data_IF_926997761407
#
_entry.id   IF_926997761407
#
_cell.length_a   1.000
_cell.length_b   1.000
_cell.length_c   1.000
_cell.angle_alpha   90.00
_cell.angle_beta   90.00
_cell.angle_gamma   90.00
#
_symmetry.space_group_name_H-M   'P 1'
#
loop_
_entity.id
_entity.type
_entity.pdbx_description
1 polymer ?
#
# COMPACT_ATOMS: atom_id res chain seq x y z
N UNK A 1 -56.60 -9.29 0.71
CA UNK A 1 -57.05 -8.71 1.34
C UNK A 1 -55.78 -9.13 2.85
N UNK A 2 -55.19 -7.96 3.48
CA UNK A 2 -55.47 -6.49 3.51
C UNK A 2 -53.61 -6.21 4.55
N UNK A 3 -52.99 -5.37 4.00
CA UNK A 3 -52.55 -4.26 4.73
C UNK A 3 -51.95 -3.79 6.11
N UNK A 4 -51.29 -3.26 6.55
CA UNK A 4 -50.94 -2.25 7.59
C UNK A 4 -49.88 -2.64 8.20
N UNK A 5 -48.79 -1.75 8.55
CA UNK A 5 -48.59 -0.18 8.22
C UNK A 5 -47.17 -0.10 9.21
N UNK A 6 -46.27 0.99 8.36
CA UNK A 6 -45.36 1.43 8.97
C UNK A 6 -46.13 2.99 9.87
N UNK A 7 -45.74 3.07 10.87
CA UNK A 7 -45.63 4.20 10.96
C UNK A 7 -44.20 4.89 11.29
N UNK A 8 -44.65 6.09 10.29
CA UNK A 8 -43.73 6.82 10.15
C UNK A 8 -43.96 8.10 11.29
N UNK A 9 -42.91 8.86 11.25
CA UNK A 9 -43.19 11.05 11.84
C UNK A 9 -42.22 10.96 13.45
N UNK A 10 -41.74 12.12 13.54
CA UNK A 10 -42.04 13.02 13.05
C UNK A 10 -40.64 14.27 12.87
N UNK A 11 -40.76 14.91 11.87
CA UNK A 11 -39.81 16.15 11.52
C UNK A 11 -39.75 17.07 12.82
N UNK A 12 -38.54 18.25 12.53
CA UNK A 12 -38.33 19.72 12.39
C UNK A 12 -38.57 20.59 13.85
N UNK A 13 -37.90 21.77 14.22
CA UNK A 13 -36.97 22.41 13.25
C UNK A 13 -36.09 23.61 14.02
N UNK A 14 -35.07 23.74 14.16
CA UNK A 14 -34.96 25.52 14.60
C UNK A 14 -33.54 25.50 15.00
N UNK A 15 -32.45 26.53 14.67
CA UNK A 15 -32.30 27.58 13.63
C UNK A 15 -31.38 28.50 14.26
N UNK A 16 -30.28 29.30 13.61
CA UNK A 16 -29.89 30.41 14.01
C UNK A 16 -28.18 30.39 14.51
N UNK A 17 -27.29 30.15 13.50
CA UNK A 17 -26.49 31.25 13.44
C UNK A 17 -24.96 31.60 14.37
N UNK A 18 -24.10 32.28 14.21
CA UNK A 18 -23.33 33.13 13.46
C UNK A 18 -22.37 32.59 13.27
N UNK A 19 -21.34 33.08 12.01
CA UNK A 19 -19.80 33.36 12.16
C UNK A 19 -19.75 35.10 12.60
N UNK A 20 -18.54 35.25 12.88
CA UNK A 20 -17.41 36.11 12.35
C UNK A 20 -16.58 35.80 11.83
N UNK A 21 -16.03 36.13 10.69
CA UNK A 21 -14.91 36.23 9.79
C UNK A 21 -13.81 37.46 11.24
N UNK A 22 -12.54 37.17 11.59
CA UNK A 22 -11.58 37.97 11.53
C UNK A 22 -10.17 38.07 10.71
N UNK A 23 -10.10 38.87 9.78
CA UNK A 23 -9.72 40.17 9.40
C UNK A 23 -7.88 39.56 9.14
N UNK A 24 -7.78 39.55 8.00
CA UNK A 24 -6.33 40.05 7.54
C UNK A 24 -5.58 41.05 8.03
N UNK A 25 -4.50 40.74 8.26
CA UNK A 25 -3.28 41.87 8.54
C UNK A 25 -1.74 41.72 7.30
N UNK A 26 -2.15 42.79 6.61
CA UNK A 26 -1.39 43.27 5.38
C UNK A 26 0.04 43.70 5.76
N UNK A 27 1.15 43.90 5.08
CA UNK A 27 2.44 44.77 5.15
C UNK A 27 3.79 44.61 5.57
N UNK A 28 4.88 43.99 5.10
CA UNK A 28 5.59 45.43 5.08
C UNK A 28 6.43 44.79 3.86
N UNK A 29 6.04 45.85 2.79
CA UNK A 29 7.62 46.17 2.09
C UNK A 29 9.03 46.89 2.68
N UNK A 30 9.62 46.68 1.98
CA UNK A 30 10.54 47.52 0.57
C UNK A 30 11.73 47.47 0.42
N UNK A 31 11.87 47.12 -1.23
CA UNK A 31 13.58 47.85 -1.55
C UNK A 31 14.50 46.75 -0.98
N UNK A 32 15.32 46.14 -2.40
CA UNK A 32 15.88 47.61 -3.33
C UNK A 32 16.89 46.49 -4.51
N UNK A 33 17.11 47.55 -5.68
CA UNK A 33 17.84 46.89 -6.45
C UNK A 33 19.46 46.94 -6.85
N UNK A 34 20.03 45.91 -7.23
CA UNK A 34 21.67 46.34 -7.43
C UNK A 34 22.18 44.98 -7.98
N UNK A 35 22.54 45.46 -9.36
CA UNK A 35 23.30 44.75 -10.34
C UNK A 35 24.92 44.49 -9.94
N UNK A 36 25.28 43.34 -10.42
CA UNK A 36 26.74 43.20 -10.91
C UNK A 36 28.04 42.49 -9.90
N UNK A 37 28.43 41.52 -10.76
CA UNK A 37 29.80 40.97 -10.79
C UNK A 37 30.28 39.76 -9.47
N UNK A 38 30.85 38.31 -10.16
CA UNK A 38 31.71 38.43 -10.46
C UNK A 38 31.80 36.70 -10.98
N UNK A 39 32.50 36.77 -11.69
CA UNK A 39 33.55 35.40 -12.28
C UNK A 39 34.08 34.39 -11.00
N UNK A 40 33.09 33.23 -11.08
CA UNK A 40 33.30 32.00 -10.12
C UNK A 40 34.01 30.91 -11.40
N UNK A 41 34.94 30.62 -11.17
CA UNK A 41 35.65 29.30 -11.87
C UNK A 41 34.70 28.01 -11.80
N UNK A 42 34.66 27.44 -12.96
CA UNK A 42 33.95 26.28 -12.80
C UNK A 42 34.89 25.09 -12.26
N UNK A 43 34.40 24.71 -11.15
CA UNK A 43 35.52 24.02 -10.12
C UNK A 43 35.15 22.26 -10.81
N UNK A 44 35.29 20.96 -11.36
CA UNK A 44 35.55 19.88 -11.64
C UNK A 44 33.96 19.25 -11.70
N UNK A 45 32.94 19.03 -12.95
CA UNK A 45 31.96 18.69 -12.67
C UNK A 45 32.00 17.00 -11.98
N UNK A 46 32.07 16.99 -10.64
CA UNK A 46 31.54 15.45 -10.13
C UNK A 46 30.24 15.10 -11.16
N UNK A 47 31.32 14.04 -11.71
CA UNK A 47 29.74 12.62 -12.17
C UNK A 47 29.58 11.98 -11.52
N UNK A 48 28.10 12.73 -10.85
CA UNK A 48 27.49 11.53 -10.43
C UNK A 48 27.11 10.35 -10.76
N UNK A 49 27.40 9.66 -11.15
CA UNK A 49 27.62 8.08 -11.17
C UNK A 49 26.24 7.50 -10.96
N UNK A 50 25.55 7.55 -12.19
CA UNK A 50 24.02 7.03 -11.54
C UNK A 50 24.77 5.17 -11.73
N UNK A 51 24.56 4.97 -10.11
CA UNK A 51 24.17 3.81 -9.89
C UNK A 51 23.16 3.00 -10.45
N UNK A 52 23.61 2.56 -11.69
CA UNK A 52 22.56 1.69 -12.43
C UNK A 52 21.90 0.36 -10.87
N UNK A 53 20.53 -0.08 -11.09
CA UNK A 53 20.09 -0.91 -10.43
C UNK A 53 20.68 -1.89 -10.12
N UNK A 54 21.66 -2.58 -9.04
CA UNK A 54 22.33 -3.82 -8.72
C UNK A 54 21.90 -5.14 -9.28
N UNK A 55 22.65 -5.68 -9.97
CA UNK A 55 21.70 -6.59 -10.38
C UNK A 55 21.40 -7.90 -9.48
N UNK A 56 20.06 -8.12 -9.63
CA UNK A 56 18.92 -8.40 -8.91
C UNK A 56 19.90 -10.01 -8.30
N UNK A 57 19.83 -10.30 -7.22
CA UNK A 57 20.04 -11.26 -6.85
C UNK A 57 19.81 -12.62 -7.22
N UNK A 58 20.84 -13.45 -6.91
CA UNK A 58 19.89 -14.85 -7.76
C UNK A 58 18.66 -15.75 -7.07
N UNK A 59 17.63 -15.67 -7.84
CA UNK A 59 16.39 -16.62 -6.90
C UNK A 59 17.06 -17.57 -5.91
N UNK A 60 16.93 -17.66 -4.62
CA UNK A 60 16.98 -18.36 -3.90
C UNK A 60 16.19 -19.76 -3.92
N UNK A 61 16.29 -20.86 -3.84
CA UNK A 61 14.96 -22.17 -3.95
C UNK A 61 14.01 -21.78 -3.17
N UNK A 62 14.40 -21.85 -1.87
CA UNK A 62 13.59 -21.62 -0.93
C UNK A 62 12.57 -20.70 -1.00
N UNK A 63 12.70 -19.72 -1.85
CA UNK A 63 11.66 -18.99 -2.35
C UNK A 63 10.20 -19.49 -3.19
N UNK A 64 10.95 -20.54 -3.70
CA UNK A 64 9.75 -21.24 -4.41
C UNK A 64 8.92 -22.23 -4.25
N UNK A 65 9.58 -22.46 -3.00
CA UNK A 65 8.96 -23.85 -2.06
C UNK A 65 7.20 -23.05 -1.70
N UNK A 66 6.53 -24.25 -1.96
CA UNK A 66 5.13 -23.90 -1.51
C UNK A 66 4.50 -23.06 -0.04
N UNK A 67 3.89 -22.22 -0.25
CA UNK A 67 3.31 -21.81 0.82
C UNK A 67 2.46 -22.52 1.93
N UNK A 68 2.37 -22.89 2.84
CA UNK A 68 1.41 -23.84 3.93
C UNK A 68 0.30 -23.21 4.02
N UNK A 69 -0.82 -23.83 4.35
CA UNK A 69 -2.16 -23.59 4.17
C UNK A 69 -2.05 -22.14 5.84
N UNK A 70 -1.49 -23.24 6.88
CA UNK A 70 -1.61 -21.87 7.49
C UNK A 70 -1.24 -20.59 7.17
N UNK A 71 0.32 -20.27 6.46
CA UNK A 71 0.79 -18.98 6.23
C UNK A 71 -0.32 -18.62 5.61
N UNK A 72 -0.83 -18.70 4.75
CA UNK A 72 -2.23 -18.48 3.68
C UNK A 72 -2.99 -17.90 4.45
N UNK A 73 -3.61 -18.90 5.14
CA UNK A 73 -5.01 -18.64 6.31
C UNK A 73 -4.75 -17.32 6.91
N UNK A 74 -3.06 -17.27 7.68
CA UNK A 74 -2.67 -16.03 8.63
C UNK A 74 -2.90 -14.77 7.67
N UNK A 75 -2.23 -14.69 6.55
CA UNK A 75 -2.46 -13.39 5.13
C UNK A 75 -4.21 -13.09 5.14
N UNK A 76 -4.54 -14.38 5.16
CA UNK A 76 -6.20 -13.77 4.69
C UNK A 76 -6.68 -12.96 5.49
N UNK A 77 -6.53 -13.86 6.98
CA UNK A 77 -7.13 -12.95 7.96
C UNK A 77 -6.47 -11.97 8.58
N UNK A 78 -5.43 -10.46 7.88
CA UNK A 78 -5.18 -9.66 7.52
C UNK A 78 -6.36 -8.81 7.17
N UNK A 79 -7.23 -8.66 6.26
CA UNK A 79 -8.36 -8.26 5.72
C UNK A 79 -9.59 -8.51 6.40
N UNK A 80 -9.70 -9.38 7.41
CA UNK A 80 -10.71 -9.68 7.94
C UNK A 80 -11.47 -8.91 9.81
N UNK A 81 -10.44 -7.83 9.32
CA UNK A 81 -11.10 -6.73 10.67
C UNK A 81 -10.62 -6.84 11.85
N UNK A 82 -9.43 -7.41 11.93
CA UNK A 82 -8.65 -8.18 13.36
C UNK A 82 -8.56 -6.96 14.33
N UNK A 83 -8.77 -6.92 15.76
CA UNK A 83 -8.10 -6.03 16.16
C UNK A 83 -6.57 -5.88 16.50
N UNK A 84 -6.84 -4.58 16.77
CA UNK A 84 -4.58 -4.84 16.78
C UNK A 84 -3.87 -5.22 17.44
N UNK A 85 -4.03 -5.70 18.81
CA UNK A 85 -3.12 -6.71 19.37
C UNK A 85 -2.92 -8.02 18.54
N UNK A 86 -4.46 -8.65 18.12
CA UNK A 86 -4.44 -9.69 17.24
C UNK A 86 -3.70 -9.78 15.83
N UNK A 87 -3.84 -8.69 15.39
CA UNK A 87 -3.42 -8.23 14.71
C UNK A 87 -1.98 -8.28 13.94
N UNK A 88 -1.42 -7.58 15.23
CA UNK A 88 0.06 -7.25 15.40
C UNK A 88 0.76 -8.68 15.70
N UNK A 89 -0.30 -9.75 16.80
CA UNK A 89 0.32 -11.20 16.55
C UNK A 89 0.86 -11.79 15.43
N UNK A 90 -0.16 -11.71 14.50
CA UNK A 90 -0.01 -12.49 13.40
C UNK A 90 0.82 -12.09 12.39
N UNK A 91 1.09 -11.21 12.91
CA UNK A 91 2.58 -9.91 11.58
C UNK A 91 3.77 -11.01 12.31
N UNK A 92 3.57 -10.82 13.20
CA UNK A 92 4.82 -11.00 14.01
C UNK A 92 5.74 -12.58 13.78
N UNK A 93 4.26 -13.30 13.81
CA UNK A 93 4.62 -15.00 12.97
C UNK A 93 4.63 -14.96 11.81
N UNK A 94 4.04 -14.16 10.89
CA UNK A 94 3.88 -14.59 9.62
C UNK A 94 5.89 -14.11 9.06
N UNK A 95 5.97 -12.50 9.72
CA UNK A 95 7.13 -12.54 9.28
C UNK A 95 8.44 -13.32 9.89
N UNK A 96 8.12 -13.74 11.06
CA UNK A 96 9.02 -15.24 11.35
C UNK A 96 9.51 -16.29 10.42
N UNK A 97 7.66 -16.43 9.56
CA UNK A 97 7.61 -17.59 9.16
C UNK A 97 8.99 -17.82 7.68
N UNK A 98 8.32 -16.57 7.31
CA UNK A 98 9.02 -15.83 5.92
C UNK A 98 10.33 -15.82 6.50
N UNK A 99 10.95 -15.21 7.50
CA UNK A 99 12.56 -15.36 7.56
C UNK A 99 13.15 -16.45 7.53
N UNK A 100 12.08 -17.51 8.61
CA UNK A 100 12.68 -19.04 8.63
C UNK A 100 13.32 -20.03 7.75
N UNK A 101 11.98 -19.93 6.80
CA UNK A 101 11.78 -20.83 5.59
C UNK A 101 12.02 -20.01 4.12
N UNK A 102 12.35 -19.16 3.85
CA UNK A 102 12.36 -18.52 2.49
C UNK A 102 13.45 -17.37 2.33
N UNK A 103 13.76 -16.95 3.59
CA UNK A 103 15.65 -16.65 3.72
C UNK A 103 15.26 -14.73 3.93
N UNK A 104 14.34 -13.97 3.14
CA UNK A 104 13.85 -12.76 3.34
C UNK A 104 12.28 -12.54 3.32
N UNK A 105 12.22 -11.80 4.20
CA UNK A 105 10.70 -11.22 4.22
C UNK A 105 11.10 -10.17 3.12
N UNK A 106 9.23 -10.34 2.31
CA UNK A 106 9.01 -9.36 1.12
C UNK A 106 9.08 -8.19 1.77
N UNK A 107 8.36 -6.84 1.06
CA UNK A 107 7.77 -5.80 1.58
C UNK A 107 6.73 -6.01 1.51
N UNK A 108 5.80 -6.86 1.33
CA UNK A 108 4.31 -6.58 1.53
C UNK A 108 3.54 -7.62 0.07
N UNK A 109 2.50 -7.72 0.39
CA UNK A 109 1.55 -8.02 -0.74
C UNK A 109 0.59 -7.41 -0.90
N UNK A 110 0.10 -8.03 -2.22
CA UNK A 110 -1.14 -7.05 -3.12
C UNK A 110 -1.66 -8.61 -3.40
N UNK A 111 -3.07 -8.27 -3.20
CA UNK A 111 -4.02 -9.12 -3.24
C UNK A 111 -5.27 -8.04 -3.88
N UNK A 112 -6.10 -9.19 -4.08
CA UNK A 112 -7.65 -9.13 -4.36
C UNK A 112 -8.60 -8.17 -3.19
N UNK A 113 -9.16 -7.04 -3.46
CA UNK A 113 -10.08 -6.85 -2.59
C UNK A 113 -11.45 -7.14 -2.39
N UNK A 114 -11.60 -8.18 -1.45
CA UNK A 114 -13.11 -8.56 -1.58
C UNK A 114 -14.49 -7.48 -0.46
N UNK A 115 -14.05 -6.20 -0.10
CA UNK A 115 -15.03 -5.79 0.16
C UNK A 115 -16.46 -4.88 -0.54
N UNK A 116 -16.07 -5.08 -1.63
CA UNK A 116 -17.26 -5.08 -2.79
C UNK A 116 -16.30 -3.99 -3.29
N UNK A 117 -17.28 -2.83 -4.27
CA UNK A 117 -17.08 -1.73 -4.76
C UNK A 117 -16.90 -0.43 -3.86
N UNK A 118 -15.81 0.46 -4.10
CA UNK A 118 -15.13 0.64 -5.36
C UNK A 118 -14.19 -0.14 -5.20
N UNK A 119 -13.55 -0.94 -4.58
CA UNK A 119 -12.20 -1.60 -4.59
C UNK A 119 -12.18 -2.68 -4.73
N UNK A 120 -11.01 -3.35 -5.54
CA UNK A 120 -10.46 -4.26 -6.32
C UNK A 120 -9.03 -4.93 -5.79
N UNK A 121 -8.34 -4.22 -5.48
CA UNK A 121 -7.35 -4.80 -4.78
C UNK A 121 -6.94 -4.05 -3.93
N UNK A 122 -6.05 -4.33 -2.58
CA UNK A 122 -5.05 -3.74 -1.56
C UNK A 122 -4.25 -4.06 -1.37
N UNK A 123 -3.68 -3.11 -0.76
CA UNK A 123 -2.02 -3.13 -0.39
C UNK A 123 -1.78 -3.72 1.03
N UNK A 124 -1.54 -4.79 1.29
CA UNK A 124 -0.83 -5.45 2.82
C UNK A 124 0.74 -4.92 3.02
N UNK A 125 1.16 -4.35 3.93
CA UNK A 125 2.54 -4.41 4.27
C UNK A 125 3.42 -5.58 4.92
N UNK A 126 4.20 -5.88 5.40
CA UNK A 126 4.67 -7.01 6.20
C UNK A 126 4.28 -7.05 7.64
N UNK A 127 4.30 -5.47 8.30
CA UNK A 127 3.40 -5.46 9.84
C UNK A 127 2.14 -5.32 9.77
N UNK A 128 1.30 -5.75 8.90
CA UNK A 128 0.24 -5.91 8.58
C UNK A 128 -0.97 -5.14 9.00
N UNK A 129 -0.98 -3.90 8.31
CA UNK A 129 -2.03 -2.95 8.38
C UNK A 129 -2.11 -3.11 6.09
N UNK A 130 -3.64 -3.69 6.26
CA UNK A 130 -3.99 -2.82 4.86
C UNK A 130 -3.75 -1.54 5.14
N UNK A 131 -2.46 -1.26 3.97
CA UNK A 131 -1.69 0.13 3.72
C UNK A 131 -2.52 0.79 3.15
N UNK A 132 -3.51 0.47 2.00
CA UNK A 132 -4.41 0.99 1.10
C UNK A 132 -5.35 0.15 0.32
N UNK A 133 -6.60 0.31 0.37
CA UNK A 133 -7.67 -0.67 -0.46
C UNK A 133 -7.55 0.37 -1.92
N UNK A 134 -7.47 -0.29 -3.45
CA UNK A 134 -7.63 0.97 -4.38
C UNK A 134 -8.72 0.10 -5.31
N UNK A 135 -9.62 1.75 -5.75
CA UNK A 135 -10.41 1.55 -6.95
C UNK A 135 -9.59 1.45 -8.45
N UNK A 136 -10.35 1.03 -9.43
CA UNK A 136 -9.80 0.67 -10.91
C UNK A 136 -9.20 1.54 -10.91
N UNK A 137 -9.27 3.02 -10.95
CA UNK A 137 -8.48 3.99 -11.26
C UNK A 137 -7.60 4.68 -10.37
N UNK A 138 -7.47 3.96 -9.24
CA UNK A 138 -5.97 4.30 -8.77
C UNK A 138 -4.57 4.24 -8.80
N UNK A 139 -3.97 4.50 -8.52
CA UNK A 139 -2.34 4.17 -9.04
C UNK A 139 -1.75 3.45 -7.39
N UNK A 140 -1.50 2.41 -7.86
CA UNK A 140 -0.35 1.70 -6.95
C UNK A 140 0.88 1.98 -7.06
N UNK A 141 1.70 2.54 -5.68
CA UNK A 141 2.76 2.85 -6.23
C UNK A 141 3.88 1.77 -6.19
N UNK A 142 4.92 1.99 -6.83
CA UNK A 142 6.28 0.82 -6.49
C UNK A 142 6.59 1.19 -5.06
N UNK A 143 7.30 -0.26 -5.33
CA UNK A 143 7.36 -1.70 -6.25
C UNK A 143 6.18 -2.57 -6.55
N UNK A 144 4.66 -1.95 -5.92
CA UNK A 144 3.59 -2.74 -5.76
C UNK A 144 2.90 -2.99 -7.23
N UNK A 145 2.93 -2.28 -8.17
CA UNK A 145 2.47 -1.43 -9.02
C UNK A 145 2.80 -2.54 -10.13
N UNK A 146 3.57 -3.59 -10.30
CA UNK A 146 3.48 -4.14 -11.21
C UNK A 146 3.16 -5.82 -11.15
N UNK A 147 2.70 -5.95 -9.54
CA UNK A 147 2.25 -6.77 -9.07
C UNK A 147 0.47 -6.56 -9.63
N UNK A 148 0.36 -5.49 -9.73
CA UNK A 148 -1.54 -5.48 -9.80
C UNK A 148 -1.82 -6.05 -11.16
N UNK A 149 -1.17 -6.54 -12.23
CA UNK A 149 -1.84 -7.29 -13.30
C UNK A 149 -2.26 -8.41 -12.99
N UNK A 150 -1.08 -9.33 -12.37
CA UNK A 150 -1.30 -10.46 -11.40
C UNK A 150 -2.39 -10.84 -10.84
N UNK A 151 -2.60 -9.72 -9.81
CA UNK A 151 -3.71 -9.82 -8.97
C UNK A 151 -5.06 -10.07 -9.65
N UNK A 152 -5.34 -8.77 -10.87
CA UNK A 152 -6.16 -8.76 -11.56
C UNK A 152 -6.72 -9.84 -12.59
N UNK A 153 -5.81 -10.59 -12.77
CA UNK A 153 -6.17 -12.35 -13.19
C UNK A 153 -7.23 -13.02 -12.31
N UNK A 154 -7.10 -12.61 -11.15
CA UNK A 154 -7.85 -13.54 -10.27
C UNK A 154 -7.32 -15.18 -10.13
N UNK A 155 -5.66 -15.03 -10.66
CA UNK A 155 -5.72 -16.68 -10.26
C UNK A 155 -4.72 -17.17 -9.09
N UNK A 156 -4.65 -15.53 -8.46
CA UNK A 156 -3.59 -15.96 -7.48
C UNK A 156 -4.32 -15.70 -6.02
N UNK A 157 -4.00 -16.29 -4.63
CA UNK A 157 -4.13 -15.94 -3.63
C UNK A 157 -3.66 -14.46 -3.06
N UNK A 158 -2.73 -14.29 -3.32
CA UNK A 158 -2.17 -12.90 -3.25
C UNK A 158 -0.43 -12.78 -4.26
N UNK A 159 0.25 -12.11 -4.32
CA UNK A 159 1.68 -11.62 -5.07
C UNK A 159 2.55 -11.00 -3.95
N UNK A 160 3.63 -11.72 -3.50
CA UNK A 160 4.42 -11.46 -2.74
C UNK A 160 5.71 -9.89 -3.63
N UNK A 161 5.67 -9.51 -3.11
CA UNK A 161 6.38 -8.02 -3.62
C UNK A 161 7.65 -7.97 -2.63
N UNK A 162 8.92 -7.81 -3.47
CA UNK A 162 10.85 -7.89 -2.95
C UNK A 162 11.08 -6.53 -3.13
N UNK A 163 12.16 -6.06 -1.84
CA UNK A 163 13.12 -5.25 -2.45
C UNK A 163 13.88 -4.95 -3.66
N UNK A 164 14.15 -5.94 -4.01
CA UNK A 164 14.86 -6.20 -5.65
C UNK A 164 13.93 -5.99 -6.94
N UNK A 165 12.87 -5.72 -6.70
CA UNK A 165 11.19 -6.05 -7.75
C UNK A 165 11.08 -6.99 -7.98
N UNK A 166 11.23 -8.19 -6.99
CA UNK A 166 10.53 -9.64 -7.42
C UNK A 166 9.46 -9.32 -7.47
N UNK A 167 8.89 -10.52 -7.89
CA UNK A 167 7.47 -10.60 -7.83
C UNK A 167 6.94 -11.61 -7.79
N UNK A 168 6.58 -12.41 -6.67
CA UNK A 168 6.27 -13.92 -6.61
C UNK A 168 4.52 -14.54 -6.40
N UNK A 169 3.58 -14.63 -7.60
CA UNK A 169 2.51 -15.06 -7.28
C UNK A 169 2.58 -16.30 -6.74
N UNK A 170 1.55 -16.36 -5.34
CA UNK A 170 1.22 -17.83 -5.05
C UNK A 170 -0.37 -17.89 -5.27
N UNK A 171 -0.18 -19.26 -5.61
CA UNK A 171 -1.93 -19.63 -6.31
C UNK A 171 -2.71 -20.40 -4.31
N UNK A 172 -3.88 -20.33 -4.79
CA UNK A 172 -5.04 -20.92 -3.86
C UNK A 172 -4.28 -22.03 -3.37
N UNK A 173 -3.89 -22.96 -3.16
CA UNK A 173 -2.81 -24.18 -2.95
C UNK A 173 -2.02 -23.79 -3.03
N UNK A 174 -1.04 -22.96 -2.68
CA UNK A 174 0.51 -22.51 -1.70
C UNK A 174 1.58 -23.01 -2.78
N UNK A 175 1.18 -23.12 -4.43
CA UNK A 175 2.71 -23.05 -5.15
C UNK A 175 2.86 -21.18 -5.54
N UNK A 176 4.10 -21.59 -5.54
CA UNK A 176 4.47 -20.44 -6.55
C UNK A 176 5.18 -20.05 -7.51
N UNK A 177 4.65 -19.56 -8.84
CA UNK A 177 4.79 -19.32 -9.60
C UNK A 177 5.93 -18.65 -10.25
N UNK A 178 7.09 -19.05 -10.58
CA UNK A 178 8.35 -19.01 -10.99
C UNK A 178 8.21 -17.39 -12.08
N UNK A 179 8.55 -16.59 -11.74
CA UNK A 179 8.47 -15.13 -12.71
C UNK A 179 9.67 -15.39 -14.18
#
# INVERSE_FOLDING_TARGET
>A
MGHLERPRRVVQPGGGAVAPKTTSSDALRRTDQGTAGAAGTAGPRRTVGTSGPAPAAPLRRERLAPRPQALRDAVGRLDAGLDEQTRRQLAEWIGEEYRANYGEIPLGFLARCYLGPPYVDHQLDLFQVIVRHFAPSDQVPDPFSGARMLVRSGGYAFVEVYSGGLLLPVLDDGTVVRP
#
